data_IF_214715587664
#
_entry.id   IF_214715587664
#
_cell.length_a   1.000
_cell.length_b   1.000
_cell.length_c   1.000
_cell.angle_alpha   90.00
_cell.angle_beta   90.00
_cell.angle_gamma   90.00
#
_symmetry.space_group_name_H-M   'P 1'
#
loop_
_entity.id
_entity.type
_entity.pdbx_description
1 polymer ?
#
# COMPACT_ATOMS: atom_id res chain seq x y z
N UNK A 1 -15.58 4.62 -47.12
CA UNK A 1 -14.85 4.68 -46.17
C UNK A 1 -13.84 3.35 -46.73
N UNK A 2 -12.19 3.97 -46.29
CA UNK A 2 -11.33 2.80 -47.13
C UNK A 2 -11.75 1.76 -46.28
N UNK A 3 -11.45 0.15 -46.68
CA UNK A 3 -11.41 -0.95 -46.23
C UNK A 3 -10.13 -0.52 -44.82
N UNK A 4 -9.22 -0.29 -45.31
CA UNK A 4 -7.60 -0.05 -44.70
C UNK A 4 -8.29 0.82 -43.47
N UNK A 5 -9.04 1.80 -43.29
CA UNK A 5 -9.81 2.80 -42.07
C UNK A 5 -10.36 1.62 -41.43
N UNK A 6 -11.41 1.50 -42.12
CA UNK A 6 -12.58 0.62 -41.19
C UNK A 6 -11.38 -0.54 -40.63
N UNK A 7 -10.85 -1.06 -40.79
CA UNK A 7 -9.82 -1.80 -40.09
C UNK A 7 -8.78 -1.45 -38.99
N UNK A 8 -8.16 -0.59 -39.41
CA UNK A 8 -7.93 0.67 -38.09
C UNK A 8 -8.47 0.81 -36.75
N UNK A 9 -9.96 1.22 -37.15
CA UNK A 9 -10.84 1.98 -36.12
C UNK A 9 -11.39 0.53 -35.09
N UNK A 10 -11.10 -0.71 -35.63
CA UNK A 10 -11.32 -1.55 -35.27
C UNK A 10 -10.74 -2.51 -34.08
N UNK A 11 -9.02 -1.63 -34.40
CA UNK A 11 -7.87 -1.84 -33.65
C UNK A 11 -8.05 -1.02 -32.39
N UNK A 12 -8.68 0.27 -32.61
CA UNK A 12 -8.38 1.00 -31.41
C UNK A 12 -8.59 0.65 -30.08
N UNK A 13 -9.84 -0.07 -29.74
CA UNK A 13 -10.04 -0.55 -28.58
C UNK A 13 -8.73 -1.34 -27.84
N UNK A 14 -7.84 -2.19 -28.45
CA UNK A 14 -6.93 -3.10 -27.83
C UNK A 14 -5.50 -2.21 -27.52
N UNK A 15 -5.25 -1.19 -28.02
CA UNK A 15 -4.28 -0.44 -27.12
C UNK A 15 -5.00 0.33 -26.23
N UNK A 16 -6.69 0.73 -25.78
CA UNK A 16 -6.78 1.42 -25.20
C UNK A 16 -6.86 0.72 -23.67
N UNK A 17 -7.42 -1.26 -23.99
CA UNK A 17 -7.75 -1.88 -22.76
C UNK A 17 -5.92 -2.47 -22.34
N UNK A 18 -5.07 -2.23 -22.89
CA UNK A 18 -3.77 -2.52 -22.68
C UNK A 18 -3.07 -1.00 -22.32
N UNK A 19 -3.70 -0.04 -22.25
CA UNK A 19 -3.14 1.04 -21.31
C UNK A 19 -4.18 0.97 -19.47
N UNK A 20 -5.27 0.25 -20.04
CA UNK A 20 -6.10 0.26 -18.51
C UNK A 20 -5.48 -1.05 -17.66
N UNK A 21 -5.02 -2.15 -18.79
CA UNK A 21 -4.31 -3.22 -18.08
C UNK A 21 -3.09 -2.96 -17.58
N UNK A 22 -2.09 -2.09 -18.26
CA UNK A 22 -1.09 -1.58 -17.09
C UNK A 22 -1.37 -0.41 -15.71
N UNK A 23 -1.86 0.08 -16.20
CA UNK A 23 -2.59 0.99 -14.83
C UNK A 23 -3.24 0.29 -13.95
N UNK A 24 -3.58 -1.03 -14.57
CA UNK A 24 -3.58 -1.49 -12.83
C UNK A 24 -2.86 -2.52 -12.28
N UNK A 25 -1.64 -3.04 -13.02
CA UNK A 25 -0.24 -3.72 -12.82
C UNK A 25 0.44 -2.54 -11.88
N UNK A 26 0.61 -1.03 -11.89
CA UNK A 26 0.80 0.29 -11.36
C UNK A 26 0.28 -0.34 -10.16
N UNK A 27 -0.87 -0.67 -9.79
CA UNK A 27 -1.35 -0.48 -8.14
C UNK A 27 -1.86 0.62 -8.22
N UNK A 28 -2.36 1.86 -9.19
CA UNK A 28 -2.81 3.27 -8.29
C UNK A 28 -4.02 3.19 -8.44
N UNK A 29 -4.00 3.17 -7.04
CA UNK A 29 -5.78 3.44 -6.42
C UNK A 29 -6.22 4.30 -7.33
N UNK A 30 -6.00 5.37 -7.52
CA UNK A 30 -6.73 6.28 -8.34
C UNK A 30 -7.09 5.83 -9.83
N UNK A 31 -5.82 5.16 -10.32
CA UNK A 31 -6.14 4.99 -11.93
C UNK A 31 -6.94 3.95 -12.11
N UNK A 32 -7.25 2.88 -11.16
CA UNK A 32 -8.29 2.16 -10.85
C UNK A 32 -9.44 2.90 -10.42
N UNK A 33 -9.95 3.36 -9.81
CA UNK A 33 -11.19 4.25 -9.66
C UNK A 33 -11.21 5.05 -10.52
N UNK A 34 -10.31 6.21 -11.31
CA UNK A 34 -10.96 6.82 -12.53
C UNK A 34 -11.14 5.90 -13.59
N UNK A 35 -10.54 4.63 -13.78
CA UNK A 35 -10.97 3.83 -15.09
C UNK A 35 -12.64 3.25 -14.86
N UNK A 36 -12.90 2.64 -13.71
CA UNK A 36 -14.37 1.97 -13.22
C UNK A 36 -15.26 2.79 -12.36
N UNK A 37 -14.44 3.93 -11.69
CA UNK A 37 -15.38 4.80 -11.09
C UNK A 37 -15.94 6.04 -12.00
N UNK A 38 -14.98 6.69 -12.87
CA UNK A 38 -15.46 7.28 -13.78
C UNK A 38 -15.86 7.48 -15.29
N UNK A 39 -14.91 6.44 -15.57
CA UNK A 39 -14.57 6.36 -17.10
C UNK A 39 -15.48 4.84 -17.83
N UNK A 40 -16.04 4.29 -16.33
CA UNK A 40 -16.88 2.78 -16.63
C UNK A 40 -17.70 2.91 -17.98
N UNK A 41 -18.37 3.82 -18.39
CA UNK A 41 -19.21 3.84 -19.51
C UNK A 41 -18.48 4.11 -20.91
N UNK A 42 -17.38 4.12 -20.84
CA UNK A 42 -16.18 4.18 -21.70
C UNK A 42 -15.90 2.88 -21.89
N UNK A 43 -15.02 2.25 -20.78
CA UNK A 43 -14.12 0.91 -20.83
C UNK A 43 -15.06 0.01 -20.56
N UNK A 44 -16.28 -0.54 -20.10
CA UNK A 44 -16.86 -1.81 -20.57
C UNK A 44 -17.33 -1.88 -21.96
N UNK A 45 -18.11 -0.65 -22.54
CA UNK A 45 -17.88 -1.19 -24.07
C UNK A 45 -16.63 -1.02 -24.92
N UNK A 46 -15.48 -0.13 -24.50
CA UNK A 46 -14.33 -0.87 -25.13
C UNK A 46 -14.04 -2.24 -25.23
N UNK A 47 -14.42 -2.97 -23.70
CA UNK A 47 -13.99 -3.80 -23.13
C UNK A 47 -14.86 -4.89 -24.08
N UNK A 48 -15.97 -4.83 -24.65
CA UNK A 48 -16.82 -6.13 -25.01
C UNK A 48 -16.72 -5.59 -26.72
N UNK A 49 -16.54 -4.44 -27.37
CA UNK A 49 -15.85 -4.48 -28.38
C UNK A 49 -14.45 -4.88 -28.88
N UNK A 50 -13.30 -4.68 -28.10
CA UNK A 50 -12.44 -6.05 -28.08
C UNK A 50 -13.00 -7.12 -28.31
N UNK A 51 -13.67 -7.98 -27.45
CA UNK A 51 -13.43 -9.02 -27.31
C UNK A 51 -14.40 -9.46 -28.88
N UNK A 52 -15.44 -9.07 -29.19
CA UNK A 52 -16.42 -9.31 -30.25
C UNK A 52 -15.13 -9.08 -31.74
N UNK A 53 -14.33 -7.93 -31.42
CA UNK A 53 -13.39 -8.01 -32.54
C UNK A 53 -12.40 -8.94 -32.67
N UNK A 54 -11.65 -9.31 -31.74
CA UNK A 54 -11.17 -10.10 -31.38
C UNK A 54 -11.90 -12.13 -31.67
N UNK A 55 -13.23 -12.20 -31.60
CA UNK A 55 -13.86 -13.69 -31.84
C UNK A 55 -14.04 -13.04 -34.00
N UNK A 56 -14.35 -12.08 -33.95
CA UNK A 56 -14.16 -11.85 -35.15
C UNK A 56 -13.25 -11.93 -36.25
N UNK A 57 -12.34 -11.92 -35.71
CA UNK A 57 -10.80 -11.90 -35.97
C UNK A 57 -10.04 -13.37 -36.14
N UNK A 58 -10.88 -14.27 -35.32
CA UNK A 58 -10.05 -15.39 -35.27
C UNK A 58 -10.27 -16.07 -36.90
N UNK A 59 -11.23 -15.80 -37.71
CA UNK A 59 -11.22 -16.36 -39.20
C UNK A 59 -9.72 -15.87 -40.17
N UNK A 60 -8.62 -15.16 -39.25
CA UNK A 60 -6.86 -15.43 -39.85
C UNK A 60 -7.20 -15.27 -41.58
N UNK A 61 -8.61 -14.15 -42.13
CA UNK A 61 -8.22 -14.13 -43.70
C UNK A 61 -7.40 -13.04 -43.70
N UNK A 62 -6.79 -11.98 -43.23
CA UNK A 62 -5.90 -11.26 -43.39
C UNK A 62 -4.87 -10.50 -42.38
N UNK A 63 -4.08 -10.00 -42.93
CA UNK A 63 -2.92 -8.84 -41.88
C UNK A 63 -3.80 -8.58 -40.62
N UNK A 64 -4.89 -7.32 -40.80
CA UNK A 64 -5.02 -6.74 -39.87
C UNK A 64 -6.19 -7.80 -38.82
N UNK A 65 -6.48 -8.97 -39.11
CA UNK A 65 -7.23 -9.88 -38.05
C UNK A 65 -5.73 -10.32 -37.13
N UNK A 66 -4.91 -11.05 -38.04
CA UNK A 66 -3.69 -11.63 -37.58
C UNK A 66 -3.48 -10.62 -36.20
N UNK A 67 -3.19 -9.06 -36.81
CA UNK A 67 -2.20 -8.03 -35.47
C UNK A 67 -3.66 -8.01 -34.49
N UNK A 68 -4.95 -8.24 -34.48
CA UNK A 68 -5.95 -7.94 -33.70
C UNK A 68 -5.73 -9.43 -32.78
N UNK A 69 -5.61 -10.57 -33.29
CA UNK A 69 -5.55 -11.78 -32.28
C UNK A 69 -4.42 -11.41 -31.89
N UNK A 70 -3.29 -10.94 -32.46
CA UNK A 70 -2.07 -10.92 -31.18
C UNK A 70 -2.05 -10.69 -30.12
N UNK A 71 -2.71 -9.22 -30.60
CA UNK A 71 -3.04 -8.31 -29.70
C UNK A 71 -3.61 -8.29 -28.27
N UNK A 72 -5.02 -9.23 -29.28
CA UNK A 72 -5.72 -9.71 -28.40
C UNK A 72 -5.41 -10.72 -26.77
N UNK A 73 -5.09 -11.76 -27.33
CA UNK A 73 -3.97 -12.62 -26.87
C UNK A 73 -2.83 -12.37 -25.54
N UNK A 74 -2.19 -11.00 -26.49
CA UNK A 74 -1.69 -10.53 -25.48
C UNK A 74 -1.85 -9.38 -24.51
N UNK A 75 -3.15 -8.71 -24.87
CA UNK A 75 -3.95 -8.24 -23.49
C UNK A 75 -4.51 -9.24 -21.91
N UNK A 76 -5.20 -10.60 -23.04
CA UNK A 76 -5.30 -11.70 -22.16
C UNK A 76 -4.43 -12.06 -21.53
N UNK A 77 -2.88 -12.48 -22.14
CA UNK A 77 -2.33 -12.57 -21.13
C UNK A 77 -1.47 -11.42 -19.85
N UNK A 78 -1.60 -10.24 -20.19
CA UNK A 78 -1.02 -9.18 -19.30
C UNK A 78 -2.24 -9.02 -18.28
N UNK A 79 -3.21 -9.28 -18.66
CA UNK A 79 -4.63 -9.29 -17.42
C UNK A 79 -4.51 -10.44 -16.63
N UNK A 80 -4.07 -11.72 -17.22
CA UNK A 80 -3.84 -12.93 -16.19
C UNK A 80 -2.39 -12.83 -15.12
N UNK A 81 -1.43 -11.88 -15.75
CA UNK A 81 -0.47 -11.56 -14.71
C UNK A 81 -0.90 -10.50 -14.01
N UNK A 82 -1.48 -9.50 -14.27
CA UNK A 82 -1.93 -8.72 -13.38
C UNK A 82 -3.17 -9.08 -12.00
N UNK A 83 -4.22 -9.91 -12.50
CA UNK A 83 -4.62 -10.89 -11.81
C UNK A 83 -3.56 -12.00 -10.60
N UNK A 84 -2.88 -12.47 -11.00
CA UNK A 84 -1.68 -12.83 -9.95
C UNK A 84 -0.87 -11.85 -9.20
N UNK A 85 -0.15 -10.63 -9.67
CA UNK A 85 0.32 -9.94 -9.27
C UNK A 85 -1.01 -9.15 -7.74
N UNK A 86 -1.79 -8.89 -7.97
CA UNK A 86 -3.22 -8.46 -7.29
C UNK A 86 -3.33 -9.34 -5.99
N UNK A 87 -3.27 -10.70 -6.24
CA UNK A 87 -3.51 -11.77 -5.25
C UNK A 87 -1.96 -12.20 -4.59
N UNK A 88 -1.12 -11.97 -5.19
CA UNK A 88 -0.09 -11.86 -4.41
C UNK A 88 0.21 -11.10 -3.43
N UNK A 89 -0.20 -10.02 -3.93
CA UNK A 89 -0.23 -8.64 -2.84
C UNK A 89 -0.92 -8.94 -1.69
N UNK A 90 -2.01 -9.40 -1.84
CA UNK A 90 -3.63 -10.12 -0.94
C UNK A 90 -3.04 -10.89 0.27
N UNK A 91 -2.10 -11.92 -0.51
CA UNK A 91 -1.60 -12.80 0.35
C UNK A 91 -0.37 -12.82 1.08
N UNK A 92 0.48 -11.61 0.65
CA UNK A 92 1.73 -10.40 1.47
C UNK A 92 1.15 -10.15 2.30
N UNK A 93 -0.12 -9.93 3.24
CA UNK A 93 -0.69 -9.12 4.28
C UNK A 93 -1.33 -9.84 4.95
N UNK A 94 -1.26 -11.80 5.07
CA UNK A 94 -1.98 -12.38 5.65
C UNK A 94 -1.34 -12.26 6.95
N UNK A 95 -2.12 -11.80 8.50
CA UNK A 95 -1.48 -12.07 9.50
C UNK A 95 -0.55 -12.85 10.24
N UNK A 96 -0.65 -14.41 9.28
CA UNK A 96 0.60 -15.23 9.70
C UNK A 96 1.97 -15.10 9.05
N UNK A 97 2.05 -14.39 7.77
CA UNK A 97 2.85 -13.40 7.24
C UNK A 97 3.71 -12.61 8.31
N UNK A 98 2.70 -11.65 8.63
CA UNK A 98 2.81 -10.54 9.74
C UNK A 98 3.68 -11.46 11.18
N UNK A 99 2.97 -12.33 11.59
CA UNK A 99 3.50 -12.94 12.85
C UNK A 99 4.75 -13.20 12.36
N UNK A 100 4.97 -14.22 11.64
CA UNK A 100 6.33 -15.05 11.20
C UNK A 100 7.26 -13.44 10.78
N UNK A 101 7.38 -12.84 10.24
CA UNK A 101 8.12 -11.60 9.78
C UNK A 101 8.39 -11.45 11.17
N UNK A 102 7.14 -10.61 12.36
CA UNK A 102 7.14 -9.82 13.71
C UNK A 102 8.28 -10.91 14.53
N UNK A 103 8.32 -11.99 14.38
CA UNK A 103 9.19 -12.80 15.14
C UNK A 103 11.17 -12.90 14.43
N UNK A 104 11.05 -12.62 13.43
CA UNK A 104 12.06 -12.42 12.76
C UNK A 104 12.88 -11.40 12.97
N UNK A 105 11.90 -9.88 13.33
CA UNK A 105 12.86 -8.71 13.02
C UNK A 105 12.74 -8.07 14.82
N UNK A 106 11.61 -8.86 15.53
CA UNK A 106 11.08 -7.94 16.57
C UNK A 106 12.19 -7.55 17.17
N UNK A 107 13.11 -7.81 17.97
CA UNK A 107 14.38 -7.29 18.28
C UNK A 107 14.92 -6.09 17.63
N UNK A 108 15.25 -6.51 16.41
CA UNK A 108 15.43 -4.89 15.79
C UNK A 108 14.62 -3.70 15.79
N UNK A 109 13.17 -3.88 15.48
CA UNK A 109 12.58 -2.80 15.68
C UNK A 109 12.19 -2.48 17.18
N UNK A 110 12.41 -3.30 18.27
CA UNK A 110 12.12 -2.96 19.70
C UNK A 110 13.91 -1.78 19.82
N UNK A 111 14.81 -2.10 18.89
CA UNK A 111 16.30 -1.40 18.79
C UNK A 111 15.82 0.22 18.29
N UNK A 112 14.87 -0.05 17.13
CA UNK A 112 15.04 1.25 16.35
C UNK A 112 13.40 2.13 17.10
N UNK A 113 12.57 1.26 17.80
CA UNK A 113 11.60 1.99 18.74
C UNK A 113 12.95 3.15 19.59
N UNK A 114 14.06 2.60 20.23
CA UNK A 114 14.64 3.13 20.88
C UNK A 114 15.10 4.45 20.29
N UNK A 115 15.80 4.03 19.66
CA UNK A 115 16.32 5.13 18.57
C UNK A 115 15.67 6.47 18.13
N UNK A 116 14.20 6.21 17.73
CA UNK A 116 13.90 6.99 17.24
C UNK A 116 13.11 7.98 18.15
N UNK A 117 13.20 7.43 19.68
CA UNK A 117 12.86 7.45 21.13
C UNK A 117 13.86 9.03 20.98
N UNK A 118 14.63 8.62 21.26
CA UNK A 118 16.00 9.22 21.24
C UNK A 118 16.50 10.19 19.98
N UNK A 119 16.21 10.12 18.69
CA UNK A 119 16.67 10.63 17.88
C UNK A 119 15.50 11.82 17.69
N UNK A 120 14.14 11.56 17.65
CA UNK A 120 13.10 12.75 18.08
C UNK A 120 12.69 13.69 19.04
N UNK A 121 13.56 14.27 19.92
CA UNK A 121 13.10 14.49 21.35
C UNK A 121 12.37 16.25 20.91
N UNK A 122 12.51 17.04 20.15
CA UNK A 122 12.09 18.42 20.06
C UNK A 122 10.35 18.24 19.33
N UNK A 123 10.04 17.01 18.17
CA UNK A 123 8.56 17.06 17.41
C UNK A 123 8.14 16.39 18.60
N UNK A 124 6.81 16.75 18.69
CA UNK A 124 5.19 15.73 19.09
C UNK A 124 5.22 14.60 18.74
N UNK A 125 5.37 14.88 17.34
CA UNK A 125 5.26 13.46 16.43
C UNK A 125 5.44 13.10 15.30
N UNK A 126 5.94 12.78 14.39
CA UNK A 126 6.84 12.23 13.33
C UNK A 126 6.10 10.65 12.50
N UNK A 127 6.10 11.16 11.39
CA UNK A 127 5.51 9.75 10.69
C UNK A 127 6.36 9.76 9.36
N UNK A 128 7.27 8.75 9.20
CA UNK A 128 7.68 8.85 7.81
C UNK A 128 7.29 7.87 6.91
N UNK A 129 7.55 7.50 6.09
CA UNK A 129 7.15 6.53 4.94
C UNK A 129 7.75 6.68 3.46
N UNK A 130 8.52 5.53 3.09
CA UNK A 130 9.43 5.76 1.87
C UNK A 130 8.67 4.38 1.47
N UNK A 131 8.67 4.67 -0.10
CA UNK A 131 8.26 3.79 -1.38
C UNK A 131 9.82 3.52 -2.35
N UNK A 132 10.68 2.54 -1.85
CA UNK A 132 11.99 1.87 -2.12
C UNK A 132 12.64 2.85 -1.61
N UNK A 133 13.41 3.31 -2.29
CA UNK A 133 14.21 4.48 -2.54
C UNK A 133 13.71 5.64 -2.03
N UNK A 134 12.60 5.81 -2.27
CA UNK A 134 11.69 7.39 -2.41
C UNK A 134 10.84 7.95 -1.41
N UNK A 135 11.68 9.05 -0.51
CA UNK A 135 10.68 9.48 0.65
C UNK A 135 9.37 9.82 -0.18
N UNK A 136 8.04 9.02 0.41
CA UNK A 136 6.70 8.80 0.01
C UNK A 136 5.87 9.53 1.15
N UNK A 137 5.92 9.83 2.25
CA UNK A 137 5.36 10.93 3.01
C UNK A 137 6.18 11.10 4.20
N UNK A 138 6.51 12.29 4.87
CA UNK A 138 7.27 13.03 5.89
C UNK A 138 5.64 13.89 6.44
N UNK A 139 5.66 13.64 7.60
CA UNK A 139 5.04 14.53 8.90
C UNK A 139 5.80 15.03 9.75
N UNK A 140 6.17 16.06 10.73
CA UNK A 140 6.67 16.42 11.50
C UNK A 140 5.46 17.36 12.26
N UNK A 141 4.88 17.12 13.38
CA UNK A 141 4.08 18.27 14.04
C UNK A 141 4.90 18.78 15.66
N UNK A 142 5.84 19.96 15.09
CA UNK A 142 6.25 20.64 16.70
C UNK A 142 5.18 20.72 17.45
N UNK A 143 5.78 20.96 19.03
CA UNK A 143 4.61 20.68 20.27
C UNK A 143 3.94 21.93 20.43
N UNK A 144 3.79 22.59 18.77
CA UNK A 144 3.02 24.06 18.36
C UNK A 144 1.84 23.09 17.63
N UNK A 145 0.61 24.07 17.44
CA UNK A 145 -0.48 23.01 16.91
C UNK A 145 -0.29 23.02 15.22
N UNK A 146 0.62 23.63 14.61
CA UNK A 146 0.82 23.54 13.06
C UNK A 146 1.54 21.96 12.72
N UNK A 147 1.16 21.27 11.90
CA UNK A 147 1.46 20.24 11.41
C UNK A 147 1.78 20.50 9.66
N UNK A 148 3.26 20.36 10.03
CA UNK A 148 4.03 19.99 8.31
C UNK A 148 4.02 18.76 7.69
N UNK A 149 4.00 19.20 6.44
CA UNK A 149 3.56 17.64 5.96
C UNK A 149 4.43 17.95 4.34
N UNK A 150 4.69 16.45 4.10
CA UNK A 150 5.63 16.28 2.65
C UNK A 150 4.64 15.07 2.15
N UNK A 151 4.57 15.30 1.06
CA UNK A 151 3.48 13.74 0.18
C UNK A 151 4.25 14.20 -0.87
N UNK A 152 5.21 12.77 -1.41
CA UNK A 152 5.72 12.69 -2.92
C UNK A 152 4.73 12.23 -3.72
N UNK A 153 3.01 12.81 -3.76
CA UNK A 153 2.06 12.33 -4.88
C UNK A 153 1.53 13.90 -4.92
N UNK A 154 1.79 14.51 -3.66
CA UNK A 154 0.58 15.93 -3.49
C UNK A 154 1.57 17.37 -4.28
N UNK A 155 0.90 18.13 -4.68
CA UNK A 155 1.50 19.41 -5.00
C UNK A 155 1.31 20.81 -4.33
N UNK A 156 1.03 20.34 -3.08
CA UNK A 156 0.04 21.26 -2.38
C UNK A 156 1.48 20.86 -0.74
N UNK A 157 2.80 20.89 -0.68
CA UNK A 157 3.53 20.74 0.37
C UNK A 157 3.40 21.40 0.96
N UNK A 158 3.38 21.89 2.29
CA UNK A 158 3.63 23.19 3.08
C UNK A 158 5.08 22.84 3.29
N UNK A 159 6.18 21.89 3.24
CA UNK A 159 7.66 22.25 3.75
C UNK A 159 8.10 20.51 2.35
N UNK A 160 9.38 21.34 2.75
CA UNK A 160 10.36 20.12 1.80
C UNK A 160 10.96 19.19 2.44
N UNK A 161 11.58 18.29 2.45
CA UNK A 161 12.17 17.33 3.47
C UNK A 161 13.35 17.79 4.04
N UNK A 162 14.20 18.99 4.01
CA UNK A 162 14.66 19.41 4.73
C UNK A 162 14.17 20.63 5.78
N UNK A 163 13.47 21.11 5.50
CA UNK A 163 13.02 21.92 6.78
C UNK A 163 12.24 20.85 7.46
N UNK A 164 11.23 20.11 7.25
CA UNK A 164 10.65 18.63 7.83
C UNK A 164 11.73 18.05 9.01
N UNK A 165 13.00 18.13 8.20
CA UNK A 165 14.02 17.10 9.01
C UNK A 165 14.57 18.14 10.40
N UNK A 166 14.26 19.73 9.94
CA UNK A 166 14.75 20.47 11.00
C UNK A 166 13.70 20.68 12.11
N UNK A 167 12.55 20.62 11.41
CA UNK A 167 11.30 20.96 12.72
C UNK A 167 11.89 19.35 13.36
N UNK A 168 11.82 17.92 12.74
CA UNK A 168 11.78 16.91 13.44
C UNK A 168 12.61 16.85 14.12
N UNK A 169 13.68 17.65 14.55
CA UNK A 169 14.95 17.59 15.38
C UNK A 169 16.39 16.91 15.02
N UNK A 170 15.88 16.51 13.29
CA UNK A 170 16.66 15.08 13.08
C UNK A 170 17.88 15.64 11.98
N UNK A 171 19.41 15.35 12.19
CA UNK A 171 20.05 15.12 11.40
C UNK A 171 19.88 14.39 10.24
N UNK A 172 20.93 14.91 8.82
CA UNK A 172 20.68 14.06 8.06
C UNK A 172 21.39 12.54 8.30
N UNK A 173 22.33 12.29 9.21
CA UNK A 173 22.86 10.80 9.60
C UNK A 173 21.84 10.45 10.22
N UNK A 174 21.23 10.85 11.21
CA UNK A 174 20.18 10.42 12.25
C UNK A 174 18.59 9.63 10.71
N UNK A 175 18.44 10.51 10.03
CA UNK A 175 17.27 10.43 8.80
C UNK A 175 17.97 9.04 8.51
N UNK A 176 19.55 9.24 7.64
CA UNK A 176 19.54 7.99 6.78
C UNK A 176 19.59 6.76 7.68
N UNK A 177 20.62 7.03 8.90
CA UNK A 177 20.37 5.80 9.88
C UNK A 177 18.84 5.24 10.35
N UNK A 178 17.97 5.59 10.04
CA UNK A 178 16.23 5.50 10.44
C UNK A 178 16.31 4.74 9.00
N UNK A 179 16.00 5.48 8.20
CA UNK A 179 15.90 4.47 6.66
C UNK A 179 16.55 3.26 6.67
N UNK A 180 17.67 2.99 6.66
CA UNK A 180 19.06 2.26 6.84
C UNK A 180 18.41 1.14 8.02
N UNK A 181 17.92 0.95 8.67
CA UNK A 181 16.90 0.18 9.83
C UNK A 181 15.62 -0.15 9.67
N UNK A 182 14.79 0.37 9.55
CA UNK A 182 13.74 0.50 8.49
C UNK A 182 13.42 -0.66 7.05
N UNK A 183 14.46 -0.30 6.10
CA UNK A 183 15.25 -1.47 5.32
C UNK A 183 16.05 -2.92 6.09
N UNK A 184 16.39 -2.71 7.01
CA UNK A 184 16.92 -4.10 7.71
C UNK A 184 15.81 -4.72 8.68
N UNK A 185 14.61 -4.14 8.58
CA UNK A 185 13.46 -5.09 9.41
C UNK A 185 12.31 -4.90 8.21
N UNK A 186 12.95 -4.77 6.58
CA UNK A 186 12.39 -4.85 5.76
C UNK A 186 10.28 -4.08 6.12
N UNK A 187 10.38 -2.79 6.69
CA UNK A 187 9.38 -2.09 6.70
C UNK A 187 9.30 -0.55 6.04
N UNK A 188 7.96 -0.41 5.12
CA UNK A 188 7.44 1.07 4.96
C UNK A 188 8.37 2.18 5.52
N UNK A 189 7.95 2.16 6.67
CA UNK A 189 8.08 3.56 7.38
C UNK A 189 8.01 2.98 9.05
N UNK A 190 7.71 4.45 9.80
CA UNK A 190 6.91 4.30 10.91
C UNK A 190 6.03 5.63 11.47
N UNK A 191 5.04 5.39 12.35
CA UNK A 191 4.49 6.60 12.96
C UNK A 191 4.86 6.30 14.20
N UNK A 192 5.32 7.77 15.27
CA UNK A 192 5.48 7.93 16.42
C UNK A 192 5.15 9.41 17.07
N UNK A 193 4.97 9.42 18.39
CA UNK A 193 4.07 10.61 18.81
C UNK A 193 4.81 10.22 20.35
N UNK A 194 5.44 11.78 20.88
CA UNK A 194 5.99 11.48 22.45
C UNK A 194 5.06 11.80 23.13
N UNK A 195 3.75 11.82 22.74
CA UNK A 195 2.42 12.14 23.78
C UNK A 195 1.95 10.59 24.42
N UNK A 196 2.60 9.36 23.25
CA UNK A 196 2.67 8.16 23.95
C UNK A 196 3.60 7.41 23.50
N UNK A 197 4.97 7.59 24.47
CA UNK A 197 6.36 7.24 23.85
C UNK A 197 6.65 5.61 24.15
N UNK A 198 5.99 4.92 24.57
CA UNK A 198 5.92 3.78 25.34
C UNK A 198 4.91 3.07 23.45
N UNK A 199 4.55 3.63 22.78
CA UNK A 199 4.24 2.78 21.49
C UNK A 199 4.70 3.76 20.21
N UNK A 200 4.93 2.71 19.23
CA UNK A 200 5.55 2.86 17.87
C UNK A 200 4.63 2.08 17.21
N UNK A 201 4.71 2.69 15.63
CA UNK A 201 3.45 2.23 14.56
C UNK A 201 4.76 1.82 13.67
N UNK A 202 5.20 0.33 13.29
CA UNK A 202 5.89 -0.01 11.62
C UNK A 202 4.90 0.03 10.93
N UNK A 203 5.49 0.42 9.36
CA UNK A 203 4.55 0.35 8.62
C UNK A 203 4.88 -0.89 7.91
N UNK A 204 4.22 -1.98 7.82
CA UNK A 204 4.37 -3.46 6.80
C UNK A 204 4.89 -3.22 5.38
N UNK A 205 3.13 -3.11 4.97
CA UNK A 205 2.95 -3.59 3.62
C UNK A 205 2.04 -2.54 3.39
N UNK A 206 1.69 -1.49 2.23
CA UNK A 206 0.97 -1.05 1.67
C UNK A 206 0.47 -1.82 0.54
N UNK A 207 -1.03 -1.78 0.40
CA UNK A 207 -2.02 -2.68 -0.60
C UNK A 207 -2.92 -1.94 -1.10
N UNK A 208 -2.89 -1.12 -2.41
CA UNK A 208 -3.86 0.05 -2.92
C UNK A 208 -3.60 1.23 -1.78
N UNK A 209 -4.78 1.69 -1.10
CA UNK A 209 -5.01 2.79 -0.28
C UNK A 209 -4.74 2.25 1.08
N UNK A 210 -4.74 0.80 1.79
CA UNK A 210 -4.32 0.35 2.86
C UNK A 210 -3.29 0.55 3.00
N UNK A 211 -3.03 0.23 4.44
CA UNK A 211 -1.59 -0.36 5.06
C UNK A 211 -2.16 -1.00 6.32
N UNK A 212 -0.83 -1.84 6.28
CA UNK A 212 -0.52 -3.46 7.79
C UNK A 212 0.37 -2.56 8.12
N UNK A 213 -0.04 -2.83 9.70
CA UNK A 213 1.15 -1.70 10.61
C UNK A 213 1.32 -2.99 12.11
N UNK A 214 2.03 -2.90 12.34
CA UNK A 214 2.54 -3.16 13.27
C UNK A 214 2.66 -2.26 14.70
N UNK A 215 1.87 -2.41 15.49
CA UNK A 215 1.68 -1.52 16.68
C UNK A 215 2.99 -2.19 17.84
N UNK A 216 3.38 -1.63 18.20
CA UNK A 216 4.62 -2.01 19.38
C UNK A 216 4.81 -1.35 20.17
N UNK A 217 4.46 -1.95 21.36
CA UNK A 217 4.51 -1.08 22.90
C UNK A 217 6.06 -1.46 23.39
N UNK A 218 6.76 -0.75 23.94
CA UNK A 218 8.05 -1.10 25.25
C UNK A 218 7.89 -1.31 25.92
N UNK A 219 6.45 -1.76 26.74
CA UNK A 219 5.92 -2.56 27.61
C UNK A 219 4.76 -3.82 26.97
N UNK A 220 4.37 -4.33 28.18
CA UNK A 220 3.52 -4.95 28.26
C UNK A 220 2.20 -4.17 28.00
N UNK A 221 0.97 -4.52 27.38
CA UNK A 221 -0.23 -3.83 27.16
C UNK A 221 -1.25 -3.71 28.77
N UNK A 222 -1.55 -2.71 29.23
CA UNK A 222 -2.83 -2.35 29.88
C UNK A 222 -3.99 -3.57 29.22
N UNK A 223 -4.87 -4.12 30.48
CA UNK A 223 -5.95 -4.65 30.30
C UNK A 223 -7.04 -3.97 28.98
N UNK A 224 -7.03 -2.76 29.51
CA UNK A 224 -7.73 -1.86 28.81
C UNK A 224 -7.11 -1.71 27.03
N UNK A 225 -5.44 -1.49 26.91
CA UNK A 225 -5.96 -1.95 25.51
C UNK A 225 -5.76 -3.41 24.79
N UNK A 226 -5.61 -4.30 26.04
CA UNK A 226 -5.63 -5.65 25.43
C UNK A 226 -7.10 -5.70 25.03
N UNK A 227 -7.94 -5.01 25.72
CA UNK A 227 -9.78 -5.09 25.31
C UNK A 227 -10.00 -4.86 24.49
N UNK A 228 -9.51 -3.64 24.24
CA UNK A 228 -9.44 -2.48 23.03
C UNK A 228 -8.74 -3.29 21.51
N UNK A 229 -7.85 -3.72 21.57
CA UNK A 229 -7.33 -5.13 20.45
C UNK A 229 -8.09 -6.20 20.55
N UNK A 230 -8.97 -6.79 21.40
CA UNK A 230 -9.58 -7.81 20.67
C UNK A 230 -11.20 -7.58 20.53
N UNK A 231 -11.61 -6.36 20.90
CA UNK A 231 -13.35 -5.54 20.40
C UNK A 231 -13.05 -5.03 18.79
N UNK A 232 -11.75 -4.27 18.92
CA UNK A 232 -11.53 -3.90 17.49
C UNK A 232 -11.45 -4.73 16.04
N UNK A 233 -12.19 -4.54 15.23
CA UNK A 233 -12.27 -5.02 13.89
C UNK A 233 -10.96 -4.79 12.91
N UNK A 234 -10.41 -3.84 13.56
CA UNK A 234 -8.69 -3.14 12.72
C UNK A 234 -7.85 -3.95 13.41
N UNK A 235 -8.32 -4.02 14.19
CA UNK A 235 -6.87 -4.93 15.44
C UNK A 235 -6.78 -6.72 15.48
N UNK A 236 -5.55 -6.94 15.08
CA UNK A 236 -5.06 -8.68 16.04
C UNK A 236 -4.49 -8.73 16.78
N UNK A 237 -4.42 -8.71 17.90
CA UNK A 237 -3.59 -9.17 19.51
C UNK A 237 -2.66 -10.11 18.75
N UNK A 238 -1.38 -10.29 18.77
CA UNK A 238 0.04 -10.86 18.69
C UNK A 238 0.24 -11.26 20.24
N UNK A 239 1.35 -10.48 20.61
CA UNK A 239 2.07 -10.55 22.07
C UNK A 239 1.09 -9.77 22.66
N UNK A 240 1.70 -9.67 23.83
CA UNK A 240 1.64 -8.85 25.20
C UNK A 240 2.33 -7.23 24.66
N UNK A 241 3.01 -7.31 23.40
CA UNK A 241 3.53 -5.78 23.19
C UNK A 241 3.28 -5.83 21.60
N UNK A 242 2.55 -6.99 21.10
CA UNK A 242 2.46 -6.70 19.51
C UNK A 242 1.10 -6.61 19.35
N UNK A 243 0.34 -5.77 18.31
CA UNK A 243 -0.76 -6.09 17.94
C UNK A 243 -0.52 -5.73 16.14
N UNK A 244 -1.23 -6.35 15.45
CA UNK A 244 -1.32 -5.92 13.98
C UNK A 244 -2.64 -4.86 13.73
N UNK A 245 -2.33 -4.06 13.09
CA UNK A 245 -3.21 -2.97 12.53
C UNK A 245 -3.58 -3.10 11.66
N UNK A 246 -5.10 -2.73 10.83
CA UNK A 246 -5.18 -3.13 9.73
C UNK A 246 -5.91 -1.15 9.57
N UNK A 247 -5.01 -0.25 8.65
CA UNK A 247 -5.71 1.01 8.27
C UNK A 247 -6.02 0.91 6.58
N UNK A 248 -7.84 1.06 6.46
CA UNK A 248 -8.16 0.71 4.78
C UNK A 248 -7.81 2.23 4.43
N UNK A 249 -7.48 3.06 4.98
CA UNK A 249 -7.30 4.30 4.30
C UNK A 249 -8.67 5.17 3.87
N UNK A 250 -8.50 6.11 2.85
CA UNK A 250 -9.81 7.00 2.83
C UNK A 250 -10.64 6.06 1.79
N UNK A 251 -10.59 4.93 1.46
CA UNK A 251 -11.21 3.68 0.64
C UNK A 251 -12.59 2.76 1.27
N UNK A 252 -11.45 2.28 2.39
CA UNK A 252 -12.07 1.34 2.74
C UNK A 252 -12.50 1.07 4.42
N UNK A 253 -13.11 -0.05 5.03
CA UNK A 253 -13.58 0.37 6.17
C UNK A 253 -12.15 -0.43 6.83
N UNK A 254 -11.34 0.19 8.11
CA UNK A 254 -10.40 -0.15 8.75
C UNK A 254 -10.73 -1.39 9.36
N UNK A 255 -10.86 -2.50 9.16
CA UNK A 255 -10.82 -3.88 9.83
C UNK A 255 -10.43 -4.76 8.56
N UNK A 256 -9.48 -6.01 9.46
CA UNK A 256 -9.16 -6.95 8.55
C UNK A 256 -10.47 -8.06 8.25
N UNK A 257 -10.09 -8.95 7.22
CA UNK A 257 -11.62 -9.90 6.97
C UNK A 257 -11.81 -10.51 7.72
N UNK A 258 -13.26 -10.80 8.47
CA UNK A 258 -14.04 -11.21 9.58
C UNK A 258 -13.22 -12.42 10.07
N UNK A 259 -13.10 -13.36 8.98
CA UNK A 259 -12.76 -14.92 8.82
C UNK A 259 -11.52 -15.40 9.15
N UNK A 260 -10.43 -14.14 8.26
CA UNK A 260 -8.72 -14.50 8.47
C UNK A 260 -8.76 -14.10 10.04
N UNK A 261 -9.32 -13.03 10.82
CA UNK A 261 -8.76 -12.39 11.76
C UNK A 261 -9.61 -13.84 13.05
N UNK A 262 -10.41 -14.22 12.49
CA UNK A 262 -11.13 -15.43 13.62
C UNK A 262 -10.03 -16.45 13.05
N UNK A 263 -9.53 -16.99 12.37
CA UNK A 263 -8.92 -18.09 11.93
C UNK A 263 -7.07 -18.13 12.79
N UNK A 264 -7.01 -16.16 12.58
CA UNK A 264 -5.71 -15.95 13.06
C UNK A 264 -5.98 -16.40 14.94
N UNK A 265 -6.48 -15.70 15.66
CA UNK A 265 -6.81 -15.59 16.64
C UNK A 265 -7.17 -16.99 17.20
N UNK A 266 -7.88 -17.96 16.99
CA UNK A 266 -7.93 -19.00 17.46
C UNK A 266 -6.54 -19.97 17.22
N UNK A 267 -6.06 -19.94 16.22
CA UNK A 267 -4.84 -20.46 16.06
C UNK A 267 -3.75 -20.34 17.03
N UNK A 268 -3.77 -18.89 17.52
CA UNK A 268 -2.45 -18.20 18.14
C UNK A 268 -2.73 -17.61 19.51
N UNK A 269 -4.16 -17.88 19.70
CA UNK A 269 -4.47 -17.51 21.43
C UNK A 269 -3.56 -16.28 22.13
N UNK A 270 -3.33 -15.58 22.00
CA UNK A 270 -2.93 -14.46 22.08
C UNK A 270 -2.44 -13.81 23.37
N UNK A 271 -3.45 -14.61 24.40
CA UNK A 271 -3.39 -14.77 26.08
C UNK A 271 -4.76 -15.33 26.37
#
# INVERSE_FOLDING_TARGET
>A
MNDTLKSIIKLIPFPCITACIILLLKNSFFGVLFLFGVLWWITIPLAILSIIFFFKSIKLKNRWQQVTVVWGVLNLILFIVSLNHITKQEESCNPDIMATHYEQHHAKMDELHKYIQNAVEECSSIQLEFNDTNLYRFLANPDTSTQHFFNSWSTYDDADKDTLMQIAGLTTTEFDSIYTQLKAIDCLGFSYSRRNPEKIEFYFRRVRAAIYIYEIYNRPMTDAEKNNALESLALIPYTERCVFKFYGGTAGADKFHPKMRKDFLEKHKPW
#
